data_IF_862227420470
#
_entry.id   IF_862227420470
#
_cell.length_a   1.000
_cell.length_b   1.000
_cell.length_c   1.000
_cell.angle_alpha   90.00
_cell.angle_beta   90.00
_cell.angle_gamma   90.00
#
_symmetry.space_group_name_H-M   'P 1'
#
loop_
_entity.id
_entity.type
_entity.pdbx_description
1 polymer ?
#
# COMPACT_ATOMS: atom_id res chain seq x y z
N UNK A 1 -2.16 16.39 -8.45
CA UNK A 1 -1.56 14.91 -8.12
C UNK A 1 -3.12 14.24 -7.51
N UNK A 2 -3.33 13.33 -7.59
CA UNK A 2 -4.66 12.74 -7.36
C UNK A 2 -3.87 11.85 -6.09
N UNK A 3 -4.14 11.82 -5.00
CA UNK A 3 -3.32 10.42 -3.88
C UNK A 3 -4.30 9.76 -3.47
N UNK A 4 -3.78 8.26 -3.46
CA UNK A 4 -4.61 7.39 -3.05
C UNK A 4 -4.00 6.47 -2.22
N UNK A 5 -4.61 6.38 -1.13
CA UNK A 5 -3.95 5.63 0.23
C UNK A 5 -5.08 4.14 0.20
N UNK A 6 -3.69 3.06 0.09
CA UNK A 6 -4.65 1.64 0.67
C UNK A 6 -4.36 0.94 2.16
N UNK A 7 -5.30 0.79 2.97
CA UNK A 7 -5.22 0.94 4.68
C UNK A 7 -5.40 -0.78 4.65
N UNK A 8 -5.02 -2.00 5.20
CA UNK A 8 -5.35 -2.62 5.99
C UNK A 8 -5.00 -2.72 7.20
N UNK A 9 -5.18 -4.05 7.97
CA UNK A 9 -4.21 -4.07 9.56
C UNK A 9 -2.73 -3.75 9.65
N UNK A 10 -2.02 -4.68 8.97
CA UNK A 10 -0.68 -4.49 9.47
C UNK A 10 0.35 -4.57 8.30
N UNK A 11 -0.33 -3.72 7.01
CA UNK A 11 0.57 -3.24 6.40
C UNK A 11 1.57 -4.03 5.20
N UNK A 12 1.39 -5.76 5.47
CA UNK A 12 2.64 -6.39 4.65
C UNK A 12 2.14 -7.11 3.85
N UNK A 13 0.66 -7.50 3.71
CA UNK A 13 -0.13 -8.54 2.95
C UNK A 13 -0.96 -7.64 1.88
N UNK A 14 -2.27 -7.18 2.25
CA UNK A 14 -3.31 -6.81 1.19
C UNK A 14 -3.26 -5.55 0.60
N UNK A 15 -2.77 -4.15 1.86
CA UNK A 15 -1.91 -2.84 1.40
C UNK A 15 -0.91 -2.73 0.07
N UNK A 16 0.01 -3.32 0.31
CA UNK A 16 0.71 -3.50 -0.24
C UNK A 16 0.72 -4.26 -1.96
N UNK A 17 -0.01 -5.13 -1.68
CA UNK A 17 -0.32 -5.78 -3.04
C UNK A 17 -1.34 -4.88 -3.80
N UNK A 18 -2.16 -4.21 -3.02
CA UNK A 18 -3.06 -3.05 -3.86
C UNK A 18 -2.24 -1.89 -4.45
N UNK A 19 -1.56 -1.35 -3.46
CA UNK A 19 -0.57 -0.19 -3.78
C UNK A 19 0.13 -0.95 -5.44
N UNK A 20 0.99 -1.90 -5.12
CA UNK A 20 1.68 -1.97 -6.46
C UNK A 20 0.74 -2.33 -7.50
N UNK A 21 -0.25 -3.25 -7.73
CA UNK A 21 -1.39 -3.09 -8.53
C UNK A 21 -1.79 -1.99 -9.01
N UNK A 22 -2.15 -0.93 -8.06
CA UNK A 22 -2.96 -0.18 -8.65
C UNK A 22 -1.36 1.15 -9.14
N UNK A 23 -0.67 1.51 -8.83
CA UNK A 23 0.88 1.88 -9.05
C UNK A 23 0.85 1.28 -11.35
N UNK A 24 0.74 0.16 -11.20
CA UNK A 24 1.02 -0.47 -12.48
C UNK A 24 0.13 -0.35 -13.33
N UNK A 25 -1.33 0.39 -12.82
CA UNK A 25 -2.58 0.22 -13.79
C UNK A 25 -2.38 2.14 -14.21
N UNK A 26 -2.02 3.30 -13.26
CA UNK A 26 -2.13 4.64 -13.35
C UNK A 26 -1.22 4.85 -13.87
N UNK A 27 -1.11 6.46 -14.24
CA UNK A 27 -0.69 7.32 -14.68
C UNK A 27 0.36 7.92 -13.41
N UNK A 28 1.48 7.52 -13.37
CA UNK A 28 2.43 8.42 -12.07
C UNK A 28 2.63 9.55 -12.17
N UNK A 29 2.16 10.46 -13.26
CA UNK A 29 2.47 11.94 -13.52
C UNK A 29 1.37 12.63 -12.75
N UNK A 30 -0.07 11.78 -12.87
CA UNK A 30 -1.09 12.12 -12.42
C UNK A 30 -1.85 11.76 -10.79
N UNK A 31 -1.36 10.23 -10.64
CA UNK A 31 -1.64 9.83 -9.32
C UNK A 31 -0.25 9.79 -8.45
N UNK A 32 -0.80 9.45 -7.22
CA UNK A 32 0.23 9.37 -6.11
C UNK A 32 -0.74 8.16 -5.00
N UNK A 33 0.13 6.91 -5.31
CA UNK A 33 -0.53 5.72 -4.37
C UNK A 33 0.55 5.15 -3.40
N UNK A 34 -0.07 5.17 -1.91
CA UNK A 34 0.88 4.59 -1.03
C UNK A 34 0.18 3.12 -0.09
N UNK A 35 0.45 2.74 0.45
CA UNK A 35 -0.39 1.76 1.96
C UNK A 35 0.38 2.11 3.08
N UNK A 36 -0.49 1.61 4.18
CA UNK A 36 -0.29 2.07 5.73
C UNK A 36 -1.24 1.02 5.94
N UNK A 37 -0.86 0.89 6.98
CA UNK A 37 -1.39 -0.27 8.48
C UNK A 37 -2.13 0.31 9.45
N UNK A 38 -3.51 0.04 10.09
CA UNK A 38 -4.38 0.69 11.44
C UNK A 38 -3.22 0.19 12.57
N UNK A 39 -2.17 -1.07 12.80
CA UNK A 39 -1.81 -1.32 13.41
C UNK A 39 -0.39 -1.14 13.14
N UNK A 40 0.76 -1.31 13.90
CA UNK A 40 2.19 -0.35 14.34
C UNK A 40 3.04 -1.67 14.20
N UNK A 41 2.78 -2.73 14.15
CA UNK A 41 3.33 -4.29 14.01
C UNK A 41 4.89 -4.53 13.56
N UNK A 42 4.36 -3.68 12.01
CA UNK A 42 5.51 -4.18 10.77
C UNK A 42 5.72 -3.24 10.17
N UNK A 43 6.03 -2.03 11.02
CA UNK A 43 6.70 -0.40 10.47
C UNK A 43 8.25 -0.76 10.31
N UNK A 44 8.54 -0.39 8.83
CA UNK A 44 9.88 -1.03 8.29
C UNK A 44 9.98 -1.99 7.86
N UNK A 45 9.19 -2.90 7.92
CA UNK A 45 9.67 -4.15 7.86
C UNK A 45 8.73 -4.38 6.06
N UNK A 46 9.83 -5.07 5.08
CA UNK A 46 8.94 -5.28 3.85
C UNK A 46 7.41 -5.99 3.68
N UNK A 47 6.93 -6.11 2.95
CA UNK A 47 5.84 -7.27 2.58
C UNK A 47 6.20 -8.39 3.26
N UNK A 48 5.32 -8.96 3.57
CA UNK A 48 5.28 -10.57 3.41
C UNK A 48 5.36 -11.25 2.40
N UNK A 49 6.73 -12.36 2.80
CA UNK A 49 7.34 -12.30 1.56
C UNK A 49 6.43 -13.14 0.34
N UNK A 50 5.25 -13.94 1.49
CA UNK A 50 4.25 -14.65 0.20
C UNK A 50 3.15 -13.48 -0.55
N UNK A 51 3.24 -12.54 -0.04
CA UNK A 51 2.49 -11.31 -0.75
C UNK A 51 3.87 -10.80 -2.27
N UNK A 52 4.79 -10.88 -1.69
CA UNK A 52 5.91 -10.72 -2.78
C UNK A 52 6.00 -11.31 -3.90
N UNK A 53 5.93 -12.94 -3.59
CA UNK A 53 5.82 -13.89 -4.33
C UNK A 53 4.90 -14.29 -5.37
N UNK A 54 3.49 -13.70 -5.07
CA UNK A 54 1.88 -13.33 -5.44
C UNK A 54 1.96 -12.09 -6.62
N UNK A 55 2.78 -11.24 -6.28
CA UNK A 55 2.93 -9.80 -6.96
C UNK A 55 4.27 -10.36 -7.99
N UNK A 56 5.34 -10.77 -7.53
CA UNK A 56 5.75 -11.36 -9.01
C UNK A 56 5.46 -12.19 -9.72
N UNK A 57 4.62 -12.77 -9.50
CA UNK A 57 3.97 -13.87 -10.44
C UNK A 57 2.75 -12.98 -11.55
N UNK A 58 2.44 -11.85 -11.10
CA UNK A 58 1.66 -11.13 -11.97
C UNK A 58 2.80 -10.14 -12.44
N UNK A 59 4.08 -9.93 -12.46
CA UNK A 59 5.06 -8.81 -13.06
C UNK A 59 4.95 -7.86 -12.47
N UNK A 60 4.96 -7.66 -10.88
CA UNK A 60 4.97 -6.52 -10.15
C UNK A 60 5.62 -6.46 -9.04
N UNK A 61 6.77 -5.53 -8.54
CA UNK A 61 7.64 -5.65 -7.76
C UNK A 61 7.22 -4.90 -6.32
N UNK A 62 6.89 -5.28 -5.14
CA UNK A 62 6.52 -4.70 -4.24
C UNK A 62 7.42 -4.82 -2.71
N UNK A 63 8.35 -5.48 -3.03
CA UNK A 63 9.60 -5.99 -1.67
C UNK A 63 10.50 -4.29 -1.58
N UNK A 64 10.20 -3.20 -2.28
CA UNK A 64 11.17 -1.94 -2.04
C UNK A 64 9.61 -1.31 -1.23
N UNK A 65 8.43 -1.62 -0.96
CA UNK A 65 7.68 -1.02 -0.54
C UNK A 65 7.78 -1.35 1.40
N UNK A 66 7.35 -0.55 2.24
CA UNK A 66 7.70 -0.59 3.83
C UNK A 66 6.75 -0.26 4.45
N UNK A 67 6.43 -1.33 5.65
CA UNK A 67 5.38 -1.29 6.29
C UNK A 67 4.99 0.30 7.21
N UNK A 68 4.04 0.91 7.17
CA UNK A 68 3.98 2.37 7.58
C UNK A 68 2.37 2.01 8.62
N UNK A 69 2.54 2.67 9.61
CA UNK A 69 0.90 3.15 10.81
C UNK A 69 0.42 3.99 9.69
N UNK A 70 -0.81 3.86 9.91
CA UNK A 70 -1.91 4.83 9.30
C UNK A 70 -2.22 5.90 10.10
N UNK A 71 -1.87 7.52 10.40
CA UNK A 71 -1.94 8.42 10.61
C UNK A 71 -2.90 9.01 10.53
N UNK A 72 -3.43 10.17 11.45
CA UNK A 72 -4.75 11.54 11.62
C UNK A 72 -3.92 12.30 9.77
N UNK A 73 -2.79 12.54 9.79
CA UNK A 73 -2.53 13.57 9.06
C UNK A 73 -2.52 12.96 7.09
N UNK A 74 -2.83 11.27 7.41
CA UNK A 74 -3.03 10.57 5.96
C UNK A 74 -4.85 11.04 5.95
N UNK A 75 -5.21 11.22 6.72
CA UNK A 75 -6.81 12.23 6.07
C UNK A 75 -7.06 13.17 5.24
N UNK A 76 -5.98 14.23 5.64
CA UNK A 76 -5.52 15.80 5.19
C UNK A 76 -4.68 15.30 3.66
N UNK A 77 -3.56 14.53 4.19
CA UNK A 77 -3.25 14.51 2.58
C UNK A 77 -3.51 13.11 1.59
N UNK A 78 -4.34 12.66 1.87
CA UNK A 78 -5.05 11.89 0.35
C UNK A 78 -5.95 12.10 0.12
N UNK A 79 -6.78 12.38 -1.11
CA UNK A 79 -8.18 12.34 -1.61
C UNK A 79 -9.11 11.28 -1.65
N UNK A 80 -8.31 10.07 -1.40
CA UNK A 80 -8.72 8.37 -1.80
C UNK A 80 -8.35 8.00 -0.69
N UNK A 81 -9.06 7.36 0.57
CA UNK A 81 -8.70 6.21 1.55
C UNK A 81 -9.88 4.79 0.74
N UNK A 82 -8.73 4.08 0.90
CA UNK A 82 -9.50 2.27 1.08
C UNK A 82 -9.20 1.47 1.74
N UNK A 83 -9.90 1.52 2.58
CA UNK A 83 -10.24 -0.11 3.87
C UNK A 83 -10.39 -1.55 3.06
N UNK A 84 -8.97 -1.76 3.07
CA UNK A 84 -9.82 -3.17 2.94
C UNK A 84 -9.39 -4.44 4.38
N UNK A 85 -10.49 -4.68 4.26
CA UNK A 85 -10.97 -5.85 5.51
C UNK A 85 -12.58 -6.51 4.98
N UNK A 86 -12.74 -7.42 5.73
CA UNK A 86 -14.43 -7.73 5.91
C UNK A 86 -13.88 -8.40 7.46
#
# INVERSE_FOLDING_TARGET
MVRILMVCLGNICRSPLAEGLLKSKLDGTKFFVDSAGTGAWHIGQQPDKRAIAVAESHHLNISEQRGRQFSIDDFDDFDYIFAMDL
#
